data_IF_115426138179
#
_entry.id   IF_115426138179
#
_cell.length_a   1.000
_cell.length_b   1.000
_cell.length_c   1.000
_cell.angle_alpha   90.00
_cell.angle_beta   90.00
_cell.angle_gamma   90.00
#
_symmetry.space_group_name_H-M   'P 1'
#
loop_
_entity.id
_entity.type
_entity.pdbx_description
1 polymer ?
#
# COMPACT_ATOMS: atom_id res chain seq x y z
N UNK A 1 12.80 -2.19 74.53
CA UNK A 1 12.69 -1.53 74.97
C UNK A 1 12.52 -0.33 74.43
N UNK A 2 11.13 0.98 74.23
CA UNK A 2 11.80 1.73 74.37
C UNK A 2 12.51 3.32 74.97
N UNK A 3 13.24 3.98 75.00
CA UNK A 3 12.72 5.18 73.50
C UNK A 3 14.31 5.90 73.93
N UNK A 4 14.54 7.12 72.84
CA UNK A 4 15.14 8.20 72.70
C UNK A 4 14.97 9.18 71.22
N UNK A 5 14.06 9.89 71.40
CA UNK A 5 14.35 11.19 71.68
C UNK A 5 14.85 12.45 70.93
N UNK A 6 14.07 13.62 70.54
CA UNK A 6 14.14 14.09 69.38
C UNK A 6 14.54 15.70 69.73
N UNK A 7 15.63 16.09 69.02
CA UNK A 7 15.85 17.41 69.01
C UNK A 7 16.59 17.37 67.21
N UNK A 8 16.68 18.71 66.76
CA UNK A 8 16.15 20.10 66.65
C UNK A 8 15.53 20.41 65.30
N UNK A 9 14.76 21.78 65.47
CA UNK A 9 14.69 22.58 64.81
C UNK A 9 15.24 23.39 64.11
N UNK A 10 15.51 23.50 62.95
CA UNK A 10 16.30 24.94 62.31
C UNK A 10 15.25 25.18 61.41
N UNK A 11 14.64 26.59 61.88
CA UNK A 11 13.90 27.34 60.86
C UNK A 11 14.31 28.26 60.03
N UNK A 12 14.39 27.38 58.72
CA UNK A 12 14.71 28.98 57.43
C UNK A 12 13.67 29.60 56.95
N UNK A 13 13.84 30.91 56.64
CA UNK A 13 13.09 31.72 56.15
C UNK A 13 12.09 31.75 55.58
N UNK A 14 10.75 32.46 56.15
CA UNK A 14 10.02 32.27 54.77
C UNK A 14 9.78 33.23 54.10
N UNK A 15 9.61 32.56 53.02
CA UNK A 15 9.50 33.64 51.97
C UNK A 15 8.02 34.10 51.53
N UNK A 16 7.57 35.17 51.14
CA UNK A 16 6.18 35.22 50.72
C UNK A 16 6.16 34.54 49.14
N UNK A 17 5.67 33.68 48.95
CA UNK A 17 5.01 33.44 47.52
C UNK A 17 3.95 33.67 46.74
N UNK A 18 4.13 34.94 46.17
CA UNK A 18 3.32 35.38 45.24
C UNK A 18 2.52 34.59 44.37
N UNK A 19 0.86 34.72 44.49
CA UNK A 19 0.64 34.46 43.62
C UNK A 19 0.55 34.53 42.30
N UNK A 20 0.43 33.48 41.48
CA UNK A 20 0.71 33.72 39.80
C UNK A 20 -0.69 34.03 39.24
N UNK A 21 -0.90 35.22 38.02
CA UNK A 21 -2.10 35.46 37.66
C UNK A 21 -2.70 34.44 37.05
N UNK A 22 -3.75 34.59 37.36
CA UNK A 22 -4.83 33.30 36.75
C UNK A 22 -4.61 33.16 34.87
N UNK A 23 -4.45 32.23 34.25
CA UNK A 23 -4.45 32.31 32.49
C UNK A 23 -5.83 32.26 32.06
N UNK A 24 -6.91 33.03 31.72
CA UNK A 24 -7.60 33.28 30.98
C UNK A 24 -8.26 32.04 29.91
N UNK A 25 -8.82 31.25 29.84
CA UNK A 25 -9.05 30.14 29.30
C UNK A 25 -9.44 30.78 28.07
N UNK A 26 -9.19 29.85 26.92
CA UNK A 26 -9.25 30.54 25.46
C UNK A 26 -11.07 29.85 24.96
N UNK A 27 -11.78 30.88 24.43
CA UNK A 27 -13.31 30.81 24.29
C UNK A 27 -12.88 29.39 22.83
N UNK A 28 -14.07 28.73 23.03
CA UNK A 28 -14.16 27.77 22.57
C UNK A 28 -14.01 28.05 21.26
N UNK A 29 -13.17 27.26 20.10
CA UNK A 29 -12.94 27.20 18.74
C UNK A 29 -14.34 26.50 17.89
N UNK A 30 -14.68 27.33 17.32
CA UNK A 30 -16.08 26.78 16.68
C UNK A 30 -15.05 25.98 15.71
N UNK A 31 -15.30 24.69 15.50
CA UNK A 31 -14.87 23.69 14.43
C UNK A 31 -15.96 23.76 13.29
N UNK A 32 -15.39 24.01 12.21
CA UNK A 32 -16.02 24.41 10.98
C UNK A 32 -16.66 23.14 10.76
N UNK A 33 -18.10 23.14 10.27
CA UNK A 33 -19.04 21.42 10.06
C UNK A 33 -18.18 20.40 9.25
N UNK A 34 -18.08 19.25 9.68
CA UNK A 34 -17.49 18.80 8.53
C UNK A 34 -18.39 18.49 7.30
N UNK A 35 -16.86 18.46 6.10
CA UNK A 35 -17.51 18.50 4.78
C UNK A 35 -18.90 17.45 4.62
N UNK A 36 -19.61 17.76 3.67
CA UNK A 36 -21.07 16.78 3.34
C UNK A 36 -20.03 15.40 2.71
N UNK A 37 -21.05 14.33 2.77
CA UNK A 37 -20.41 12.97 2.69
C UNK A 37 -20.02 13.00 0.85
N UNK A 38 -19.06 13.07 0.28
CA UNK A 38 -19.00 13.04 -1.35
C UNK A 38 -19.58 11.46 -1.92
N UNK A 39 -20.80 12.35 -2.64
CA UNK A 39 -21.68 11.12 -3.29
C UNK A 39 -20.55 10.74 -4.36
N UNK A 40 -20.75 9.20 -3.95
CA UNK A 40 -19.68 8.18 -4.42
C UNK A 40 -20.10 7.82 -5.94
N UNK A 41 -19.20 7.69 -6.81
CA UNK A 41 -19.31 7.26 -8.33
C UNK A 41 -19.14 5.85 -8.41
N UNK A 42 -20.23 4.98 -8.02
CA UNK A 42 -20.03 3.29 -8.74
C UNK A 42 -20.40 3.63 -10.36
N UNK A 43 -19.23 2.61 -10.84
CA UNK A 43 -19.05 2.58 -12.02
C UNK A 43 -18.65 0.83 -11.97
N UNK A 44 -19.31 0.48 -13.33
CA UNK A 44 -18.84 -0.84 -14.42
C UNK A 44 -17.63 -1.05 -14.56
N UNK A 45 -17.13 -2.24 -14.63
CA UNK A 45 -16.04 -2.68 -15.12
C UNK A 45 -15.78 -3.92 -15.21
N UNK A 46 -15.08 -4.57 -16.50
CA UNK A 46 -14.83 -5.58 -17.04
C UNK A 46 -13.34 -6.37 -16.20
N UNK A 47 -13.64 -6.71 -15.18
CA UNK A 47 -12.16 -7.55 -14.76
C UNK A 47 -11.77 -8.43 -15.25
N UNK A 48 -10.20 -8.31 -15.88
CA UNK A 48 -9.71 -9.22 -16.36
C UNK A 48 -8.46 -10.33 -15.50
N UNK A 49 -8.15 -11.29 -15.33
CA UNK A 49 -7.43 -11.84 -14.23
C UNK A 49 -6.88 -12.90 -14.66
N UNK A 50 -5.36 -12.80 -14.49
CA UNK A 50 -4.33 -13.55 -15.69
C UNK A 50 -4.00 -14.83 -14.62
N UNK A 51 -4.58 -16.03 -15.19
CA UNK A 51 -3.96 -17.37 -14.35
C UNK A 51 -2.96 -18.09 -15.28
N UNK A 52 -1.85 -18.01 -13.91
CA UNK A 52 0.10 -17.55 -14.79
C UNK A 52 0.16 -19.51 -14.67
N UNK A 53 -0.38 -20.08 -13.68
CA UNK A 53 -0.40 -21.74 -13.70
C UNK A 53 -1.35 -22.28 -15.60
N UNK A 54 -2.46 -21.94 -15.28
CA UNK A 54 -2.99 -22.14 -16.72
C UNK A 54 -2.24 -21.51 -18.23
N UNK A 55 -1.86 -19.99 -17.93
CA UNK A 55 -1.40 -19.41 -19.19
C UNK A 55 -2.99 -18.95 -19.89
N UNK A 56 -3.92 -18.35 -19.17
CA UNK A 56 -4.62 -17.93 -19.33
C UNK A 56 -5.79 -16.92 -18.76
N UNK A 57 -6.18 -15.94 -19.27
CA UNK A 57 -7.29 -14.93 -19.00
C UNK A 57 -8.23 -15.35 -18.43
N UNK A 58 -8.96 -14.76 -17.09
CA UNK A 58 -10.72 -15.25 -17.09
C UNK A 58 -11.05 -13.32 -17.13
N UNK A 59 -12.38 -13.34 -16.93
CA UNK A 59 -12.80 -12.06 -16.64
C UNK A 59 -14.29 -12.13 -15.70
N UNK A 60 -15.04 -10.83 -15.47
CA UNK A 60 -16.12 -11.11 -14.45
C UNK A 60 -16.80 -9.45 -14.68
N UNK A 61 -17.10 -8.99 -14.41
CA UNK A 61 -18.01 -8.26 -14.42
C UNK A 61 -18.28 -7.40 -12.64
N UNK A 62 -17.81 -6.23 -12.68
CA UNK A 62 -17.52 -5.76 -11.32
C UNK A 62 -18.14 -4.29 -11.14
N UNK A 63 -18.42 -4.07 -9.96
CA UNK A 63 -18.62 -2.32 -9.68
C UNK A 63 -17.93 -2.31 -8.78
N UNK A 64 -17.15 -0.75 -9.33
CA UNK A 64 -16.09 -0.37 -8.80
C UNK A 64 -16.38 1.14 -8.31
N UNK A 65 -15.62 1.75 -7.19
CA UNK A 65 -15.57 3.23 -7.15
C UNK A 65 -14.31 3.48 -7.22
N UNK A 66 -13.61 4.71 -7.92
CA UNK A 66 -12.46 4.89 -8.12
C UNK A 66 -12.11 6.56 -7.79
N UNK A 67 -11.34 6.75 -7.02
CA UNK A 67 -10.97 8.42 -6.60
C UNK A 67 -10.62 9.57 -8.13
N UNK A 68 -11.27 10.38 -8.13
CA UNK A 68 -10.58 11.02 -8.89
C UNK A 68 -8.90 11.46 -8.99
N UNK A 69 -8.83 11.89 -7.99
CA UNK A 69 -7.59 12.03 -6.80
C UNK A 69 -6.49 11.12 -6.92
N UNK A 70 -4.92 11.29 -7.71
CA UNK A 70 -3.93 10.10 -7.25
C UNK A 70 -3.66 10.30 -5.76
N UNK A 71 -3.73 9.48 -4.87
CA UNK A 71 -2.72 9.45 -3.76
C UNK A 71 -1.31 9.38 -3.70
N UNK A 72 -0.90 8.74 -4.86
CA UNK A 72 0.61 8.78 -5.57
C UNK A 72 0.75 8.47 -6.77
N UNK A 73 1.96 9.48 -7.07
CA UNK A 73 2.15 9.01 -8.83
C UNK A 73 3.71 8.54 -8.94
N UNK A 74 3.84 7.79 -10.23
CA UNK A 74 5.73 7.34 -10.09
C UNK A 74 6.05 7.93 -11.63
N UNK A 75 6.74 7.43 -12.32
CA UNK A 75 7.22 8.20 -13.22
C UNK A 75 6.20 7.83 -14.48
N UNK A 76 5.56 6.62 -14.72
CA UNK A 76 4.77 6.51 -15.68
C UNK A 76 3.27 6.10 -15.14
N UNK A 77 2.84 6.15 -14.27
CA UNK A 77 1.58 5.82 -13.35
C UNK A 77 1.14 7.09 -12.58
N UNK A 78 -0.14 7.17 -12.36
CA UNK A 78 -0.85 7.70 -10.61
C UNK A 78 -1.56 6.43 -10.38
N UNK A 79 -1.94 6.44 -9.19
CA UNK A 79 -2.21 5.37 -7.84
C UNK A 79 -3.35 6.49 -7.87
N UNK A 80 -4.43 5.68 -7.56
CA UNK A 80 -5.96 5.84 -7.33
C UNK A 80 -6.47 4.78 -6.37
N UNK A 81 -6.95 5.92 -4.83
CA UNK A 81 -8.14 4.37 -3.79
C UNK A 81 -9.19 4.00 -5.03
N UNK A 82 -9.30 2.84 -4.67
CA UNK A 82 -10.67 1.96 -5.20
C UNK A 82 -11.25 1.49 -4.72
N UNK A 83 -12.45 1.14 -4.57
CA UNK A 83 -13.42 -0.06 -4.11
C UNK A 83 -13.95 -0.89 -4.53
N UNK A 84 -13.54 -2.20 -4.64
CA UNK A 84 -14.64 -3.45 -5.16
C UNK A 84 -15.82 -3.25 -4.27
N UNK A 85 -16.78 -2.90 -4.99
CA UNK A 85 -18.60 -3.26 -4.39
C UNK A 85 -19.32 -4.82 -5.05
N UNK A 86 -19.40 -5.85 -3.90
CA UNK A 86 -19.54 -6.76 -4.28
C UNK A 86 -21.18 -6.85 -4.09
N UNK A 87 -21.92 -8.20 -4.68
CA UNK A 87 -23.24 -8.20 -4.69
C UNK A 87 -23.95 -7.92 -3.58
N UNK A 88 -22.97 -8.44 -2.15
CA UNK A 88 -24.45 -8.49 -0.78
C UNK A 88 -23.90 -6.81 -0.12
N UNK A 89 -23.36 -6.02 -1.36
CA UNK A 89 -22.57 -4.90 -0.76
C UNK A 89 -21.47 -4.16 0.09
N UNK A 90 -20.68 -5.87 0.25
CA UNK A 90 -19.38 -5.87 0.81
C UNK A 90 -18.39 -4.93 0.13
N UNK A 91 -17.71 -4.41 0.63
CA UNK A 91 -16.49 -3.79 0.10
C UNK A 91 -15.17 -3.89 0.53
N UNK A 92 -14.55 -3.96 -0.67
CA UNK A 92 -12.91 -4.44 -0.70
C UNK A 92 -12.09 -3.51 -1.23
N UNK A 93 -11.47 -3.17 -0.29
CA UNK A 93 -10.17 -2.00 -0.57
C UNK A 93 -8.90 -2.68 -1.80
N UNK A 94 -8.85 -1.26 -2.84
CA UNK A 94 -7.97 -1.50 -3.65
C UNK A 94 -6.91 -0.46 -4.43
N UNK A 95 -6.28 -0.57 -5.32
CA UNK A 95 -5.79 0.95 -5.53
C UNK A 95 -5.98 0.41 -7.44
N UNK A 96 -6.16 1.29 -8.16
CA UNK A 96 -5.90 1.29 -9.58
C UNK A 96 -5.20 2.38 -9.99
N UNK A 97 -4.67 1.98 -11.00
CA UNK A 97 -3.26 2.30 -11.81
C UNK A 97 -3.33 2.90 -12.81
N UNK A 98 -3.08 4.56 -13.43
CA UNK A 98 -3.63 4.24 -14.89
C UNK A 98 -2.43 4.97 -15.26
N UNK A 99 -2.06 4.73 -16.46
CA UNK A 99 -0.74 5.01 -16.82
C UNK A 99 -1.18 6.94 -17.56
N UNK A 100 0.15 7.37 -17.22
CA UNK A 100 0.33 8.80 -17.25
C UNK A 100 0.76 8.86 -19.19
N UNK A 101 1.65 7.81 -19.82
CA UNK A 101 1.97 8.52 -21.18
C UNK A 101 0.71 6.85 -22.15
N UNK A 102 0.85 7.51 -23.20
CA UNK A 102 0.26 6.34 -24.11
C UNK A 102 0.82 4.95 -24.50
N UNK A 103 0.14 4.30 -24.37
CA UNK A 103 0.61 2.63 -23.83
C UNK A 103 -0.59 1.96 -25.02
N UNK A 104 -0.20 0.77 -25.59
CA UNK A 104 -0.64 -0.17 -26.08
C UNK A 104 -1.81 -0.68 -24.66
N UNK A 105 -3.26 -1.29 -25.11
CA UNK A 105 -3.88 -2.14 -24.53
C UNK A 105 -2.91 -3.50 -24.14
N UNK A 106 -2.51 -4.08 -25.19
CA UNK A 106 -1.43 -5.09 -24.85
C UNK A 106 -0.66 -4.94 -23.81
N UNK A 107 0.14 -3.76 -23.78
CA UNK A 107 1.76 -3.51 -22.86
C UNK A 107 0.75 -3.32 -21.34
N UNK A 108 -0.53 -3.50 -20.96
CA UNK A 108 -1.17 -3.28 -19.77
C UNK A 108 -1.59 -4.60 -19.03
N UNK A 109 -1.99 -5.50 -20.19
CA UNK A 109 -2.40 -6.67 -20.04
C UNK A 109 -0.35 -7.69 -19.59
N UNK A 110 0.63 -7.20 -20.18
CA UNK A 110 1.34 -7.63 -20.18
C UNK A 110 2.26 -7.76 -18.63
N UNK A 111 2.10 -6.08 -18.62
CA UNK A 111 2.31 -6.11 -17.06
C UNK A 111 1.47 -6.58 -15.94
N UNK A 112 0.35 -6.54 -16.27
CA UNK A 112 -0.58 -7.86 -15.23
C UNK A 112 -0.40 -9.36 -15.13
N UNK A 113 -0.10 -9.52 -16.55
CA UNK A 113 0.56 -11.08 -16.48
C UNK A 113 2.21 -11.19 -16.15
N UNK A 114 3.04 -10.04 -16.18
CA UNK A 114 4.38 -10.43 -15.64
C UNK A 114 4.43 -10.45 -14.23
N UNK A 115 3.43 -9.66 -13.94
CA UNK A 115 3.36 -9.43 -12.38
C UNK A 115 2.63 -10.91 -11.39
N UNK A 116 1.89 -11.84 -12.06
CA UNK A 116 1.19 -12.49 -12.01
C UNK A 116 2.39 -14.07 -12.37
N UNK A 117 3.55 -13.71 -13.19
CA UNK A 117 4.60 -15.06 -13.27
C UNK A 117 5.39 -14.25 -12.35
N UNK A 118 5.77 -13.44 -11.87
CA UNK A 118 6.72 -12.97 -10.62
C UNK A 118 5.77 -13.79 -9.65
N UNK A 119 4.60 -13.91 -9.20
CA UNK A 119 4.33 -14.66 -8.17
C UNK A 119 4.59 -16.58 -7.99
N UNK A 120 4.63 -16.65 -9.33
CA UNK A 120 5.01 -17.99 -9.64
C UNK A 120 7.09 -18.64 -9.22
N UNK A 121 7.33 -17.59 -9.49
CA UNK A 121 8.78 -17.44 -9.07
C UNK A 121 9.24 -17.15 -7.91
N UNK A 122 8.16 -16.30 -6.95
CA UNK A 122 8.11 -15.75 -5.67
C UNK A 122 8.03 -17.50 -5.01
N UNK A 123 6.95 -18.17 -5.42
CA UNK A 123 6.36 -19.73 -4.85
C UNK A 123 7.51 -20.38 -4.78
N UNK A 124 8.52 -20.65 -5.92
CA UNK A 124 9.91 -21.54 -6.20
C UNK A 124 10.41 -21.07 -5.54
N UNK A 125 10.99 -19.83 -4.84
CA UNK A 125 11.68 -19.26 -3.96
C UNK A 125 11.75 -19.75 -2.81
N UNK A 126 10.33 -19.60 -2.75
CA UNK A 126 9.88 -20.26 -1.43
C UNK A 126 9.94 -21.54 -0.91
N UNK A 127 10.10 -22.46 -1.64
CA UNK A 127 10.03 -24.21 -1.78
C UNK A 127 11.83 -24.25 -1.79
N UNK A 128 12.44 -23.13 -1.58
CA UNK A 128 13.79 -23.58 -1.19
C UNK A 128 14.45 -23.57 -0.23
N UNK A 129 14.80 -24.72 0.64
CA UNK A 129 15.46 -24.91 1.46
C UNK A 129 16.10 -24.10 2.22
N UNK A 130 16.11 -23.46 3.48
CA UNK A 130 16.73 -22.40 4.57
C UNK A 130 16.55 -20.82 3.90
N UNK A 131 15.34 -20.70 3.24
CA UNK A 131 14.53 -19.63 2.93
C UNK A 131 13.48 -18.99 4.10
N UNK A 132 14.31 -18.33 5.29
CA UNK A 132 13.36 -17.94 6.67
C UNK A 132 12.40 -17.04 6.49
N UNK A 133 12.28 -16.08 5.27
CA UNK A 133 11.62 -15.18 5.09
C UNK A 133 10.80 -15.42 3.45
N UNK A 134 9.69 -15.66 3.82
CA UNK A 134 8.67 -16.05 2.40
C UNK A 134 8.43 -14.79 1.61
N UNK A 135 8.69 -14.82 0.28
CA UNK A 135 8.14 -13.72 -0.34
C UNK A 135 6.85 -14.11 -1.26
N UNK A 136 5.69 -12.85 -1.44
CA UNK A 136 4.95 -12.61 -2.34
C UNK A 136 4.73 -11.66 -3.09
N UNK A 137 4.23 -11.72 -4.62
CA UNK A 137 3.30 -10.58 -5.25
C UNK A 137 2.15 -10.43 -4.79
N UNK A 138 1.41 -9.37 -4.85
CA UNK A 138 0.44 -8.83 -5.02
C UNK A 138 -0.29 -9.33 -6.09
N UNK A 139 -1.38 -9.74 -6.46
CA UNK A 139 -2.62 -10.02 -7.72
C UNK A 139 -2.49 -8.70 -8.65
N UNK A 140 -2.43 -8.87 -9.34
CA UNK A 140 -3.36 -7.59 -10.48
C UNK A 140 -3.94 -7.88 -11.43
N UNK A 141 -5.02 -7.45 -11.80
CA UNK A 141 -5.96 -7.33 -12.65
C UNK A 141 -6.12 -6.39 -13.61
N UNK A 142 -6.25 -6.16 -14.77
CA UNK A 142 -6.57 -5.55 -15.84
C UNK A 142 -8.49 -5.33 -15.75
N UNK A 143 -8.83 -3.58 -15.46
CA UNK A 143 -10.22 -3.37 -15.54
C UNK A 143 -10.13 -2.89 -17.00
N UNK A 144 -11.71 -2.89 -17.89
CA UNK A 144 -12.08 -2.50 -18.82
C UNK A 144 -13.05 -1.46 -18.02
N UNK A 145 -12.36 -0.37 -17.61
CA UNK A 145 -13.95 0.75 -17.07
C UNK A 145 -14.93 1.27 -18.35
N UNK A 146 -16.05 0.28 -18.44
CA UNK A 146 -17.33 0.30 -18.89
C UNK A 146 -17.76 2.18 -19.10
N UNK A 147 -18.35 2.67 -17.97
CA UNK A 147 -18.76 3.86 -18.27
C UNK A 147 -17.73 4.99 -18.11
N UNK A 148 -16.32 4.89 -18.58
CA UNK A 148 -15.48 5.47 -19.00
C UNK A 148 -14.78 5.31 -20.57
N UNK A 149 -15.66 4.94 -21.31
CA UNK A 149 -15.48 4.37 -22.62
C UNK A 149 -14.49 3.50 -23.01
N UNK A 150 -14.21 2.39 -22.00
CA UNK A 150 -13.44 1.08 -22.14
C UNK A 150 -12.47 1.40 -21.78
N UNK A 151 -11.43 2.87 -20.83
CA UNK A 151 -10.68 3.40 -20.71
C UNK A 151 -9.74 1.98 -19.53
N UNK A 152 -9.02 1.86 -20.21
CA UNK A 152 -8.44 0.60 -19.25
C UNK A 152 -7.11 0.95 -18.05
N UNK A 153 -7.39 -0.08 -16.90
CA UNK A 153 -6.16 0.84 -15.76
C UNK A 153 -5.70 -0.96 -15.29
N UNK A 154 -4.49 -0.59 -15.05
CA UNK A 154 -4.70 -2.60 -13.57
C UNK A 154 -4.82 -1.67 -12.29
N UNK A 155 -5.45 -2.76 -11.79
CA UNK A 155 -5.54 -2.82 -10.04
C UNK A 155 -4.93 -3.89 -8.80
N UNK A 156 -4.87 -3.43 -7.85
CA UNK A 156 -4.20 -4.28 -7.27
C UNK A 156 -4.77 -3.89 -5.93
N UNK A 157 -4.75 -4.96 -4.87
CA UNK A 157 -5.08 -5.34 -3.10
C UNK A 157 -4.29 -3.65 -2.52
N UNK A 158 -4.87 -3.20 -1.89
CA UNK A 158 -4.43 -2.40 -0.97
C UNK A 158 -3.04 -2.91 0.01
N UNK A 159 -1.54 -2.20 -0.23
CA UNK A 159 -0.78 -2.67 0.85
C UNK A 159 -1.17 -1.91 1.89
N UNK A 160 -0.82 -2.20 2.80
CA UNK A 160 -1.15 -1.47 4.50
C UNK A 160 0.31 -1.65 5.20
N UNK A 161 1.19 -0.76 5.25
CA UNK A 161 2.51 -0.35 5.72
C UNK A 161 3.25 0.61 4.81
N UNK A 162 4.53 1.00 5.50
CA UNK A 162 5.84 1.50 4.98
C UNK A 162 5.98 0.91 3.48
N UNK A 163 5.43 1.26 2.61
CA UNK A 163 5.97 0.49 0.81
C UNK A 163 7.67 1.07 0.98
N UNK A 164 8.44 0.06 0.44
CA UNK A 164 9.88 0.46 0.09
C UNK A 164 10.18 -0.39 -0.93
N UNK A 165 11.27 0.35 -2.06
CA UNK A 165 11.54 -0.24 -2.92
C UNK A 165 12.86 -0.86 -2.64
N UNK A 166 13.31 -2.06 -2.98
CA UNK A 166 14.30 -2.67 -2.59
C UNK A 166 15.74 -2.64 -3.17
N UNK A 167 15.29 -2.49 -4.88
CA UNK A 167 16.28 -2.43 -5.90
C UNK A 167 15.85 -1.48 -7.33
N UNK A 168 16.03 -1.13 -8.07
CA UNK A 168 15.47 -1.27 -9.11
C UNK A 168 16.09 -1.77 -10.66
N UNK A 169 15.43 -1.44 -11.88
CA UNK A 169 15.42 -2.37 -13.16
C UNK A 169 16.74 -1.67 -13.91
N UNK A 170 17.59 -1.14 -13.11
CA UNK A 170 18.45 -0.25 -13.76
C UNK A 170 20.19 -0.67 -12.76
N UNK A 171 19.91 -1.60 -11.98
CA UNK A 171 21.16 -2.10 -10.99
C UNK A 171 21.39 -1.32 -9.56
N UNK A 172 20.39 -0.41 -9.04
CA UNK A 172 20.52 0.09 -7.89
C UNK A 172 20.00 -0.88 -7.17
N UNK A 173 20.64 -0.86 -5.27
CA UNK A 173 20.50 -1.84 -4.53
C UNK A 173 20.13 0.07 -3.35
N UNK A 174 18.96 -0.59 -2.91
CA UNK A 174 18.42 0.64 -2.46
C UNK A 174 18.26 0.55 -0.78
N UNK A 175 18.61 -0.96 -0.33
CA UNK A 175 18.48 -1.31 1.33
C UNK A 175 19.41 -2.78 1.55
N UNK A 176 20.04 -2.83 2.60
CA UNK A 176 20.63 -3.44 2.79
C UNK A 176 19.85 -5.20 3.33
N UNK A 177 18.76 -5.11 2.84
CA UNK A 177 17.73 -6.41 2.98
C UNK A 177 18.34 -7.71 2.07
N UNK A 178 18.68 -8.76 2.26
CA UNK A 178 19.29 -9.65 1.34
C UNK A 178 18.22 -10.69 1.00
N UNK A 179 16.70 -10.61 1.24
CA UNK A 179 15.89 -11.39 0.53
C UNK A 179 15.28 -10.55 -0.82
N UNK A 180 15.25 -9.66 -0.62
CA UNK A 180 15.00 -9.19 -2.34
C UNK A 180 16.38 -9.04 -3.26
N UNK A 181 17.21 -9.03 -2.88
CA UNK A 181 18.56 -9.12 -3.86
C UNK A 181 18.68 -11.03 -4.15
N UNK A 182 18.80 -11.68 -2.85
CA UNK A 182 18.62 -13.09 -3.31
C UNK A 182 17.44 -13.96 -4.29
N UNK A 183 16.21 -13.12 -3.72
CA UNK A 183 15.96 -13.39 -4.81
C UNK A 183 15.40 -13.05 -6.50
N UNK A 184 16.21 -11.78 -6.54
CA UNK A 184 16.73 -11.25 -8.06
C UNK A 184 17.27 -12.41 -8.42
N UNK A 185 18.73 -12.75 -7.81
CA UNK A 185 19.45 -13.49 -8.14
C UNK A 185 18.70 -14.92 -8.76
N UNK A 186 17.95 -15.14 -7.23
CA UNK A 186 17.43 -16.72 -8.04
C UNK A 186 16.59 -17.14 -8.90
N UNK A 187 15.88 -15.75 -9.37
CA UNK A 187 15.34 -15.38 -10.49
C UNK A 187 16.19 -15.81 -12.37
N UNK A 188 17.17 -15.29 -12.04
CA UNK A 188 18.33 -15.29 -13.25
C UNK A 188 18.60 -16.75 -13.15
N UNK A 189 19.10 -17.32 -11.91
CA UNK A 189 19.79 -18.86 -12.00
C UNK A 189 18.06 -19.51 -12.38
N UNK A 190 17.66 -19.73 -11.76
CA UNK A 190 16.12 -20.98 -11.90
C UNK A 190 15.78 -20.44 -13.25
N UNK A 191 15.66 -19.30 -14.12
CA UNK A 191 15.53 -19.21 -15.51
C UNK A 191 16.16 -19.71 -16.42
N UNK A 192 17.21 -20.15 -15.82
CA UNK A 192 18.66 -20.28 -17.41
C UNK A 192 18.74 -19.06 -17.89
N UNK A 193 19.13 -17.66 -16.98
CA UNK A 193 19.29 -16.36 -17.76
C UNK A 193 18.70 -15.89 -18.44
N UNK A 194 17.42 -16.40 -18.36
CA UNK A 194 16.07 -15.68 -19.58
C UNK A 194 14.98 -14.38 -18.89
N UNK A 195 14.99 -14.74 -17.92
CA UNK A 195 13.99 -13.50 -16.32
C UNK A 195 14.66 -13.46 -15.44
N UNK A 196 14.86 -11.97 -14.93
CA UNK A 196 15.31 -11.29 -14.24
C UNK A 196 14.26 -10.47 -13.23
N UNK A 197 14.11 -10.61 -12.35
CA UNK A 197 12.89 -10.66 -11.25
C UNK A 197 13.56 -9.05 -10.08
N UNK A 198 13.44 -8.09 -10.49
CA UNK A 198 14.25 -7.00 -9.52
C UNK A 198 13.40 -5.92 -8.62
#
# INVERSE_FOLDING_TARGET
MQPHQISHRSAGPNYPIAAAPARAVPSAVQRAPAPAPKKEKIERALKHTYDAEKDEWTRESVLVIIEDKPFQQGCMRTAHHMTEVEEDGCRCAFVAKFTKISVTAESIFEDSKLSMISQLYADEFNRVSGVDKKVAFLPSYVLVLQDRGNLLCCSEPVLSGNYLKHNNNDGVVATARMVPQAFTHFTWECSRHKILIC
#
